data_IF_608079655502
#
_entry.id   IF_608079655502
#
_cell.length_a   1.000
_cell.length_b   1.000
_cell.length_c   1.000
_cell.angle_alpha   90.00
_cell.angle_beta   90.00
_cell.angle_gamma   90.00
#
_symmetry.space_group_name_H-M   'P 1'
#
loop_
_entity.id
_entity.type
_entity.pdbx_description
1 polymer ?
#
# COMPACT_ATOMS: atom_id res chain seq x y z
N UNK A 1 11.52 12.11 -13.36
CA UNK A 1 12.67 11.30 -13.28
C UNK A 1 13.84 11.66 -13.94
N UNK A 2 13.98 11.42 -15.31
CA UNK A 2 15.58 11.94 -16.45
C UNK A 2 15.79 13.51 -16.39
N UNK A 3 15.32 14.58 -15.92
CA UNK A 3 15.04 15.86 -15.67
C UNK A 3 16.17 16.49 -14.62
N UNK A 4 16.01 15.31 -13.19
CA UNK A 4 16.29 15.55 -12.19
C UNK A 4 17.70 14.89 -12.18
N UNK A 5 17.43 13.84 -12.39
CA UNK A 5 18.62 12.74 -12.64
C UNK A 5 20.04 13.80 -13.68
N UNK A 6 19.48 13.94 -14.96
CA UNK A 6 20.15 15.13 -15.54
C UNK A 6 21.03 16.35 -15.19
N UNK A 7 19.58 17.19 -14.18
CA UNK A 7 20.28 18.26 -13.37
C UNK A 7 21.13 17.92 -12.26
N UNK A 8 21.47 16.75 -12.16
CA UNK A 8 21.74 16.24 -10.21
C UNK A 8 21.17 16.94 -9.40
N UNK A 9 20.25 17.10 -9.42
CA UNK A 9 19.02 17.38 -8.07
C UNK A 9 18.27 16.56 -7.88
N UNK A 10 18.47 15.13 -8.04
CA UNK A 10 17.99 13.79 -7.81
C UNK A 10 17.71 13.38 -5.78
N UNK A 11 18.03 14.14 -5.43
CA UNK A 11 18.18 14.76 -3.71
C UNK A 11 16.95 15.44 -3.47
N UNK A 12 17.15 16.32 -4.47
CA UNK A 12 16.32 17.61 -3.55
C UNK A 12 14.26 16.73 -3.99
N UNK A 13 14.41 15.91 -4.64
CA UNK A 13 13.45 15.09 -4.92
C UNK A 13 13.11 13.78 -4.67
N UNK A 14 13.82 13.16 -3.14
CA UNK A 14 14.43 12.46 -2.52
C UNK A 14 14.21 11.10 -3.67
N UNK A 15 15.19 11.25 -5.14
CA UNK A 15 15.15 9.96 -6.17
C UNK A 15 17.09 9.69 -5.41
N UNK A 16 17.14 8.09 -5.91
CA UNK A 16 18.51 7.61 -6.22
C UNK A 16 19.00 8.02 -7.43
N UNK A 17 20.29 8.45 -7.61
CA UNK A 17 20.51 8.99 -8.73
C UNK A 17 21.55 7.60 -9.90
N UNK A 18 20.09 6.42 -9.85
CA UNK A 18 20.31 5.33 -10.42
C UNK A 18 20.10 5.89 -12.12
N UNK A 19 21.26 5.39 -13.35
CA UNK A 19 20.76 5.54 -14.23
C UNK A 19 20.10 4.55 -15.14
N UNK A 20 19.06 5.10 -15.84
CA UNK A 20 17.88 4.19 -16.09
C UNK A 20 18.41 4.03 -17.80
N UNK A 21 18.45 2.70 -18.30
CA UNK A 21 18.83 2.39 -19.47
C UNK A 21 17.38 3.31 -20.51
N UNK A 22 16.49 2.96 -20.40
CA UNK A 22 15.55 3.77 -21.12
C UNK A 22 15.38 5.22 -21.77
N UNK A 23 16.35 5.81 -20.90
CA UNK A 23 16.37 6.62 -21.19
C UNK A 23 17.14 7.29 -22.38
N UNK A 24 18.25 6.26 -23.27
CA UNK A 24 18.84 6.74 -24.14
C UNK A 24 17.89 6.00 -25.32
N UNK A 25 16.90 5.58 -25.37
CA UNK A 25 16.35 4.97 -26.43
C UNK A 25 15.17 6.87 -27.25
N UNK A 26 15.24 7.17 -28.07
CA UNK A 26 14.68 8.47 -28.69
C UNK A 26 12.74 7.76 -28.59
N UNK A 27 12.66 9.32 -28.19
CA UNK A 27 10.93 9.41 -28.26
C UNK A 27 10.35 8.00 -28.00
N UNK A 28 10.91 7.11 -26.79
CA UNK A 28 10.47 6.73 -25.45
C UNK A 28 10.50 7.70 -23.79
N UNK A 29 9.47 7.63 -23.84
CA UNK A 29 9.05 7.98 -22.37
C UNK A 29 8.79 6.42 -21.56
N UNK A 30 9.74 5.65 -20.51
CA UNK A 30 9.08 4.78 -20.20
C UNK A 30 8.84 4.99 -19.10
N UNK A 31 8.11 6.15 -18.18
CA UNK A 31 7.12 6.25 -17.33
C UNK A 31 6.00 6.70 -17.82
N UNK A 32 5.53 6.74 -19.05
CA UNK A 32 4.46 6.62 -20.10
C UNK A 32 4.00 5.50 -20.21
N UNK A 33 4.50 4.68 -20.01
CA UNK A 33 4.25 3.46 -20.40
C UNK A 33 4.07 2.25 -19.22
N UNK A 34 4.17 2.56 -18.29
CA UNK A 34 3.62 1.55 -17.29
C UNK A 34 2.37 2.79 -16.22
N UNK A 35 1.42 2.53 -16.46
CA UNK A 35 0.48 2.84 -15.66
C UNK A 35 0.44 2.13 -14.37
N UNK A 36 0.87 2.55 -13.19
CA UNK A 36 0.42 2.19 -11.64
C UNK A 36 -1.00 1.51 -11.48
N UNK A 37 -0.96 0.17 -11.35
CA UNK A 37 -1.94 -0.55 -11.12
C UNK A 37 -2.53 -0.51 -9.40
N UNK A 38 -3.81 0.36 -9.98
CA UNK A 38 -4.26 0.65 -8.16
C UNK A 38 -4.57 -0.45 -7.64
N UNK A 39 -4.59 -1.63 -8.00
CA UNK A 39 -5.12 -2.98 -6.79
C UNK A 39 -3.59 -3.22 -6.22
N UNK A 40 -2.62 -3.65 -7.33
CA UNK A 40 -1.15 -3.42 -6.44
C UNK A 40 -0.82 -2.04 -5.70
N UNK A 41 -0.91 -1.18 -6.02
CA UNK A 41 -0.57 0.35 -5.19
C UNK A 41 -1.07 0.28 -4.14
N UNK A 42 -2.20 0.70 -3.68
CA UNK A 42 -3.37 1.02 -3.29
C UNK A 42 -4.03 -0.57 -2.59
N UNK A 43 -4.40 -1.34 -2.66
CA UNK A 43 -5.20 -2.36 -2.11
C UNK A 43 -3.74 -3.28 -1.57
N UNK A 44 -2.96 -3.98 -2.08
CA UNK A 44 -1.97 -4.33 -1.80
C UNK A 44 -0.57 -4.11 -1.38
N UNK A 45 -0.36 -2.82 -1.28
CA UNK A 45 1.13 -2.16 -1.28
C UNK A 45 0.66 -0.94 0.13
N UNK A 46 0.34 -0.43 -0.06
CA UNK A 46 -0.27 0.99 0.57
C UNK A 46 -1.39 0.54 1.89
N UNK A 47 -2.08 0.03 1.74
CA UNK A 47 -2.99 -0.13 2.74
C UNK A 47 -2.36 -1.13 3.39
N UNK A 48 -1.76 -2.05 2.99
CA UNK A 48 -1.38 -3.30 3.58
C UNK A 48 0.03 -2.56 5.03
N UNK A 49 0.77 -2.19 4.23
CA UNK A 49 1.67 -1.52 4.83
C UNK A 49 1.06 -0.53 6.13
N UNK A 50 0.28 -0.23 5.94
CA UNK A 50 -0.80 1.21 6.66
C UNK A 50 -0.98 -0.36 8.02
N UNK A 51 -2.07 -1.21 7.61
CA UNK A 51 -2.32 -2.17 8.40
C UNK A 51 -1.07 -2.55 9.21
N UNK A 52 0.52 -2.74 8.38
CA UNK A 52 1.50 -3.42 9.36
C UNK A 52 1.73 -2.09 10.11
N UNK A 53 2.15 -0.95 9.86
CA UNK A 53 2.62 -0.84 10.89
C UNK A 53 1.55 0.38 11.85
N UNK A 54 0.33 0.29 11.87
CA UNK A 54 -0.88 -0.05 12.77
C UNK A 54 -0.72 -0.60 14.06
N UNK A 55 0.04 -2.07 13.58
CA UNK A 55 0.48 -3.31 14.57
C UNK A 55 1.46 -2.94 15.19
N UNK A 56 2.36 -2.46 14.50
CA UNK A 56 3.97 -1.97 15.23
C UNK A 56 3.84 -0.89 16.14
N UNK A 57 2.93 0.22 15.80
CA UNK A 57 2.28 1.11 16.70
C UNK A 57 1.66 0.84 17.47
N UNK A 58 1.35 -0.45 17.70
CA UNK A 58 0.01 -0.70 18.96
C UNK A 58 1.12 -1.64 19.83
N UNK A 59 0.93 -1.55 21.24
CA UNK A 59 1.28 -2.21 22.08
C UNK A 59 0.81 -3.95 22.41
N UNK A 60 0.98 -4.23 23.03
CA UNK A 60 0.83 -6.04 22.95
C UNK A 60 -0.91 -6.06 23.50
N UNK A 61 -1.25 -5.31 24.33
CA UNK A 61 -2.29 -5.79 24.68
C UNK A 61 -3.36 -4.63 23.97
N UNK A 62 -2.96 -3.87 23.31
CA UNK A 62 -4.02 -3.06 22.15
C UNK A 62 -4.10 -3.86 20.80
N UNK A 63 -2.87 -4.74 20.77
CA UNK A 63 -3.35 -5.60 19.52
C UNK A 63 -4.32 -6.70 19.74
N UNK A 64 -3.92 -7.29 20.92
CA UNK A 64 -5.25 -8.01 21.19
C UNK A 64 -6.42 -7.57 21.23
N UNK A 65 -7.14 -6.25 22.05
CA UNK A 65 -7.47 -5.46 21.76
C UNK A 65 -8.40 -4.95 20.08
N UNK A 66 -7.42 -5.35 19.21
CA UNK A 66 -7.46 -5.03 17.89
C UNK A 66 -8.26 -6.46 16.86
N UNK A 67 -7.39 -7.36 17.68
CA UNK A 67 -7.87 -8.30 16.97
C UNK A 67 -9.12 -8.76 17.38
N UNK A 68 -9.57 -9.45 18.63
CA UNK A 68 -10.97 -8.81 18.93
C UNK A 68 -12.10 -7.97 18.25
N UNK A 69 -11.66 -6.59 17.96
CA UNK A 69 -12.80 -5.84 17.32
C UNK A 69 -13.07 -6.50 16.10
N UNK A 70 -11.81 -7.10 15.26
CA UNK A 70 -12.40 -7.63 13.86
C UNK A 70 -13.07 -8.81 13.88
N UNK A 71 -12.47 -9.73 15.26
CA UNK A 71 -13.35 -11.12 15.22
C UNK A 71 -14.96 -11.15 15.63
N UNK A 72 -15.33 -9.09 16.14
CA UNK A 72 -16.55 -8.80 16.89
C UNK A 72 -17.77 -8.49 15.44
N UNK A 73 -16.63 -7.80 15.24
CA UNK A 73 -17.60 -7.56 13.66
C UNK A 73 -18.40 -8.20 12.82
N UNK A 74 -19.96 -8.17 12.82
CA UNK A 74 -21.28 -8.75 12.56
C UNK A 74 -21.08 -9.29 11.61
N UNK A 75 -21.62 -10.52 11.21
CA UNK A 75 -21.70 -11.23 9.94
C UNK A 75 -22.40 -10.38 8.89
N UNK A 76 -22.01 -10.23 7.95
CA UNK A 76 -22.72 -9.42 6.74
C UNK A 76 -22.63 -10.05 4.97
N UNK A 77 -23.29 -10.24 4.42
CA UNK A 77 -23.29 -11.12 3.08
C UNK A 77 -22.34 -9.81 2.28
N UNK A 78 -21.15 -10.24 1.70
CA UNK A 78 -20.39 -9.57 1.02
C UNK A 78 -19.23 -8.77 1.61
N UNK A 79 -19.18 -9.02 2.76
CA UNK A 79 -18.05 -8.79 3.69
C UNK A 79 -17.66 -10.38 4.09
N UNK A 80 -16.24 -10.17 3.65
CA UNK A 80 -15.46 -10.98 4.51
C UNK A 80 -15.21 -11.00 6.14
N UNK A 81 -15.27 -12.54 6.92
CA UNK A 81 -15.18 -12.08 8.09
C UNK A 81 -13.98 -12.99 8.44
N UNK A 82 -12.95 -12.31 9.07
CA UNK A 82 -11.81 -12.47 9.63
C UNK A 82 -11.92 -13.29 11.33
N UNK A 83 -12.30 -14.18 11.28
CA UNK A 83 -12.98 -14.95 12.48
C UNK A 83 -11.68 -15.43 13.88
N UNK A 84 -10.66 -15.18 13.02
CA UNK A 84 -9.34 -15.31 13.63
C UNK A 84 -8.19 -14.24 14.45
N UNK A 85 -9.01 -12.93 13.65
CA UNK A 85 -8.46 -11.45 13.60
C UNK A 85 -7.16 -11.21 12.53
N UNK A 86 -6.52 -10.73 12.33
CA UNK A 86 -5.60 -9.80 11.31
C UNK A 86 -3.66 -11.24 11.68
N UNK A 87 -4.25 -12.21 12.18
CA UNK A 87 -2.24 -13.26 12.43
C UNK A 87 -1.62 -13.06 11.05
N UNK A 88 -2.38 -13.46 9.94
CA UNK A 88 -1.82 -13.80 8.67
C UNK A 88 -2.31 -12.11 7.55
N UNK A 89 -1.69 -11.45 7.40
CA UNK A 89 -2.20 -10.04 6.36
C UNK A 89 -1.30 -10.24 5.09
N UNK A 90 -0.05 -11.23 5.44
CA UNK A 90 0.47 -11.72 3.97
C UNK A 90 -0.03 -12.04 3.19
N UNK A 91 -1.47 -13.04 3.22
CA UNK A 91 -2.00 -13.91 2.48
C UNK A 91 -3.33 -13.23 2.11
N UNK A 92 -3.70 -12.05 2.34
CA UNK A 92 -5.09 -11.55 1.87
C UNK A 92 -4.89 -11.08 0.16
N UNK A 93 -5.92 -11.40 -0.03
CA UNK A 93 -6.48 -10.89 -1.56
C UNK A 93 -6.53 -9.68 -1.50
N UNK A 94 -6.80 -8.89 -2.79
CA UNK A 94 -7.31 -7.54 -3.02
C UNK A 94 -8.78 -7.04 -2.37
N UNK A 95 -9.78 -8.51 -2.51
CA UNK A 95 -11.12 -8.11 -2.26
C UNK A 95 -11.52 -7.86 -0.64
N UNK A 96 -9.90 -8.71 0.00
CA UNK A 96 -10.66 -8.91 1.63
C UNK A 96 -9.56 -7.63 1.91
N UNK A 97 -8.35 -7.32 1.26
CA UNK A 97 -8.08 -5.77 1.79
C UNK A 97 -9.41 -4.50 1.52
N UNK A 98 -10.23 -4.72 0.70
CA UNK A 98 -11.24 -3.48 0.52
C UNK A 98 -12.31 -3.95 1.68
N UNK A 99 -12.53 -5.38 1.82
CA UNK A 99 -13.34 -5.84 2.80
C UNK A 99 -12.77 -5.32 4.14
N UNK A 100 -11.71 -5.42 4.16
CA UNK A 100 -11.30 -4.74 5.42
C UNK A 100 -11.36 -2.99 5.83
N UNK A 101 -10.81 -2.65 4.65
CA UNK A 101 -11.15 -0.63 4.60
C UNK A 101 -12.58 -0.15 5.23
N UNK A 102 -13.72 -1.17 4.79
CA UNK A 102 -14.88 -0.89 4.93
C UNK A 102 -15.25 -1.04 6.71
N UNK A 103 -14.20 -1.71 7.42
CA UNK A 103 -14.21 -1.85 8.51
C UNK A 103 -13.40 -1.52 9.78
N UNK A 104 -12.30 -1.13 9.24
CA UNK A 104 -10.93 -0.68 9.87
C UNK A 104 -11.31 0.59 10.68
N UNK A 105 -12.05 1.37 10.25
CA UNK A 105 -12.03 2.66 11.09
C UNK A 105 -12.46 2.50 12.45
N UNK A 106 -13.15 1.35 12.47
CA UNK A 106 -14.25 0.91 13.74
C UNK A 106 -13.00 0.40 14.94
N UNK A 107 -12.40 -0.66 14.01
CA UNK A 107 -11.39 -1.34 14.35
C UNK A 107 -10.42 -0.20 15.59
N UNK A 108 -10.18 0.36 14.41
CA UNK A 108 -8.65 1.33 15.20
C UNK A 108 -9.56 2.33 16.23
N UNK A 109 -10.72 2.39 16.33
CA UNK A 109 -11.15 3.61 16.89
C UNK A 109 -10.53 3.57 18.07
N UNK A 110 -10.45 5.01 19.01
CA UNK A 110 -9.71 5.21 20.40
C UNK A 110 -8.81 3.87 21.52
N UNK A 111 -8.03 2.85 19.72
CA UNK A 111 -6.53 2.10 19.90
C UNK A 111 -5.80 2.96 20.40
N UNK A 112 -5.44 3.91 20.47
CA UNK A 112 -4.12 4.67 20.51
C UNK A 112 -4.15 6.15 20.61
N UNK A 113 -4.44 7.22 19.42
CA UNK A 113 -4.96 8.29 19.79
C UNK A 113 -6.29 8.78 18.65
N UNK A 114 -7.12 9.80 19.10
CA UNK A 114 -7.65 10.02 18.06
C UNK A 114 -7.17 9.69 16.41
N UNK A 115 -5.88 10.51 16.39
CA UNK A 115 -5.68 10.67 15.24
C UNK A 115 -5.34 9.40 14.35
N UNK A 116 -5.16 8.23 14.95
CA UNK A 116 -4.86 6.86 14.24
C UNK A 116 -6.35 6.54 13.41
N UNK A 117 -7.10 7.27 14.17
CA UNK A 117 -8.99 6.77 13.11
C UNK A 117 -8.77 8.02 12.41
N UNK A 118 -8.49 9.04 12.12
CA UNK A 118 -8.35 9.39 11.53
C UNK A 118 -7.89 9.31 9.76
N UNK A 119 -6.30 8.65 10.53
CA UNK A 119 -5.73 8.42 9.24
C UNK A 119 -6.32 7.56 8.66
N UNK A 120 -7.22 6.52 8.97
CA UNK A 120 -7.97 5.98 8.16
C UNK A 120 -9.37 6.23 7.31
N UNK A 121 -9.91 7.28 8.16
CA UNK A 121 -10.94 7.74 7.76
C UNK A 121 -10.17 8.54 6.37
N UNK A 122 -9.04 8.95 6.31
CA UNK A 122 -8.17 9.95 5.24
C UNK A 122 -7.65 9.04 4.38
N UNK A 123 -7.42 8.23 4.64
CA UNK A 123 -7.23 6.70 3.57
C UNK A 123 -7.94 6.31 2.69
N UNK A 124 -9.56 6.40 3.06
CA UNK A 124 -11.11 5.90 2.87
C UNK A 124 -11.37 6.76 2.25
N UNK A 125 -11.34 8.18 2.25
CA UNK A 125 -11.80 9.28 1.71
C UNK A 125 -10.65 9.17 0.08
N UNK A 126 -9.51 9.45 0.10
CA UNK A 126 -8.58 8.90 -0.57
C UNK A 126 -8.79 7.89 -1.63
N UNK A 127 -9.29 6.83 -1.16
CA UNK A 127 -9.41 5.29 -2.17
C UNK A 127 -10.58 5.49 -2.48
N UNK A 128 -11.60 6.39 -2.41
CA UNK A 128 -13.26 6.44 -3.04
C UNK A 128 -12.87 7.41 -4.12
N UNK A 129 -12.02 8.55 -4.16
CA UNK A 129 -11.75 9.35 -5.17
C UNK A 129 -11.17 8.65 -6.11
N UNK A 130 -9.94 7.53 -5.90
CA UNK A 130 -9.59 6.82 -6.71
C UNK A 130 -9.91 6.41 -7.61
N UNK A 131 -11.57 5.98 -7.27
CA UNK A 131 -12.71 4.94 -7.56
C UNK A 131 -13.31 5.65 -8.83
N UNK A 132 -13.55 6.88 -8.94
CA UNK A 132 -14.20 8.12 -9.91
C UNK A 132 -13.31 7.17 -11.46
N UNK A 133 -14.65 6.94 -12.01
CA UNK A 133 -14.90 6.59 -13.39
C UNK A 133 -13.90 8.04 -14.35
N UNK A 134 -14.23 9.44 -14.44
CA UNK A 134 -13.58 10.13 -14.62
C UNK A 134 -13.36 11.56 -13.83
N UNK A 135 -12.02 11.54 -14.23
CA UNK A 135 -11.58 12.78 -13.37
C UNK A 135 -11.45 14.33 -13.93
N UNK A 136 -12.25 15.50 -13.37
CA UNK A 136 -11.96 16.73 -13.85
C UNK A 136 -10.86 17.00 -13.38
N UNK A 137 -10.59 18.56 -13.38
CA UNK A 137 -9.15 19.19 -13.02
C UNK A 137 -9.83 19.50 -11.68
N UNK A 138 -10.59 19.73 -11.66
CA UNK A 138 -11.22 19.92 -9.75
C UNK A 138 -10.96 18.73 -8.78
N UNK A 139 -11.37 17.85 -9.44
CA UNK A 139 -11.52 16.06 -8.62
C UNK A 139 -10.00 15.85 -8.61
N UNK A 140 -8.84 16.29 -9.65
CA UNK A 140 -7.39 15.73 -9.38
C UNK A 140 -6.81 16.84 -8.45
N UNK A 141 -7.23 17.98 -8.00
CA UNK A 141 -7.02 19.10 -7.37
C UNK A 141 -7.37 18.69 -5.78
N UNK A 142 -8.42 18.13 -5.81
CA UNK A 142 -9.13 17.60 -4.37
C UNK A 142 -8.29 16.42 -4.13
N UNK A 143 -8.23 15.18 -5.16
CA UNK A 143 -7.76 13.93 -4.88
C UNK A 143 -5.94 14.59 -4.52
N UNK A 144 -5.18 15.66 -5.23
CA UNK A 144 -3.70 15.58 -4.35
C UNK A 144 -4.27 16.33 -3.56
N UNK A 145 -5.20 17.08 -2.94
CA UNK A 145 -5.15 17.39 -1.08
C UNK A 145 -5.76 16.46 -0.50
N UNK A 146 -6.60 15.51 -0.68
CA UNK A 146 -6.54 13.88 -0.54
C UNK A 146 -4.90 12.69 0.55
N UNK A 147 -4.54 12.81 -1.01
CA UNK A 147 -3.05 12.55 -0.37
C UNK A 147 -2.10 13.08 0.38
N UNK A 148 -1.84 14.48 0.23
CA UNK A 148 -1.61 15.56 1.18
C UNK A 148 -1.86 15.24 1.92
N UNK A 149 -3.36 15.04 2.56
CA UNK A 149 -3.76 15.29 3.66
C UNK A 149 -3.54 14.26 4.86
N UNK A 150 -3.91 12.85 3.90
CA UNK A 150 -3.59 11.77 4.49
C UNK A 150 -1.91 11.36 4.85
N UNK A 151 -1.30 11.66 3.59
CA UNK A 151 0.63 11.35 4.13
C UNK A 151 1.19 12.88 4.88
N UNK A 152 0.36 13.56 5.31
CA UNK A 152 0.72 14.41 6.35
C UNK A 152 0.35 13.96 7.87
N UNK A 153 -0.45 13.22 8.03
CA UNK A 153 -1.20 12.53 9.17
C UNK A 153 -0.58 11.28 9.49
N UNK A 154 -0.06 10.41 8.33
CA UNK A 154 0.58 9.11 8.13
C UNK A 154 2.23 9.70 8.46
N UNK A 155 2.71 10.47 8.11
CA UNK A 155 4.19 10.88 8.43
C UNK A 155 4.55 11.63 9.89
N UNK A 156 2.97 12.03 10.09
CA UNK A 156 3.45 11.60 11.84
C UNK A 156 4.08 10.53 12.78
N UNK A 157 2.95 10.06 12.39
CA UNK A 157 3.27 8.49 12.68
C UNK A 157 4.36 7.63 12.74
N UNK A 158 4.94 8.01 11.30
CA UNK A 158 6.21 7.70 10.70
C UNK A 158 7.34 8.12 11.21
N UNK A 159 7.35 9.30 11.48
CA UNK A 159 8.55 10.20 12.06
C UNK A 159 8.80 9.84 13.46
N UNK A 160 7.91 9.21 14.56
CA UNK A 160 7.74 8.63 15.37
C UNK A 160 8.99 7.43 15.59
N UNK A 161 7.89 6.13 14.39
CA UNK A 161 9.06 4.67 14.06
C UNK A 161 10.26 4.96 13.25
N UNK A 162 10.22 6.03 12.60
CA UNK A 162 11.53 6.46 12.16
C UNK A 162 12.88 6.92 13.04
N UNK A 163 12.26 7.41 13.99
CA UNK A 163 13.25 8.16 15.12
C UNK A 163 13.78 6.86 16.09
N UNK A 164 12.45 5.86 16.43
CA UNK A 164 12.72 4.34 17.04
C UNK A 164 13.67 3.13 16.46
N UNK A 165 13.44 3.81 15.23
CA UNK A 165 13.86 2.29 14.61
C UNK A 165 14.65 2.61 12.86
N UNK A 166 15.47 4.01 12.81
CA UNK A 166 15.79 4.28 11.85
C UNK A 166 15.48 4.33 10.62
N UNK A 167 16.03 4.03 9.40
CA UNK A 167 15.39 3.75 8.24
C UNK A 167 14.43 2.98 7.83
N UNK A 168 13.48 3.10 7.00
CA UNK A 168 12.41 2.22 6.80
C UNK A 168 12.71 1.48 5.47
N UNK A 169 13.68 1.39 4.74
CA UNK A 169 14.50 1.09 3.43
C UNK A 169 14.93 -0.16 3.43
N UNK A 170 14.47 -0.55 4.79
CA UNK A 170 15.21 -2.40 5.49
C UNK A 170 13.90 -3.50 5.95
N UNK A 171 12.36 -2.68 5.31
CA UNK A 171 11.18 -3.34 5.55
C UNK A 171 10.78 -3.65 4.16
N UNK A 172 11.36 -2.96 2.63
CA UNK A 172 10.36 -3.35 1.88
C UNK A 172 11.09 -4.40 1.19
N UNK A 173 9.64 -5.00 0.84
CA UNK A 173 9.80 -6.48 -0.01
C UNK A 173 9.61 -6.34 -1.43
N UNK A 174 9.96 -4.93 -1.62
CA UNK A 174 9.52 -4.93 -3.42
C UNK A 174 10.69 -5.61 -4.22
N UNK A 175 11.34 -5.58 -4.11
CA UNK A 175 13.17 -6.21 -4.22
C UNK A 175 13.01 -7.77 -4.53
N UNK A 176 12.15 -8.80 -3.30
CA UNK A 176 12.01 -10.11 -3.21
C UNK A 176 10.86 -10.24 -3.63
N UNK A 177 9.65 -9.68 -3.65
CA UNK A 177 8.24 -9.91 -4.53
C UNK A 177 9.01 -9.78 -6.17
N UNK A 178 9.58 -9.08 -6.39
CA UNK A 178 9.87 -9.43 -7.54
C UNK A 178 11.03 -10.61 -8.10
N UNK A 179 11.62 -10.52 -7.09
CA UNK A 179 12.78 -11.92 -7.68
C UNK A 179 12.30 -13.52 -6.93
N UNK A 180 10.83 -13.16 -6.31
CA UNK A 180 9.92 -14.56 -5.60
C UNK A 180 9.33 -14.52 -6.95
N UNK A 181 8.44 -13.85 -7.84
CA UNK A 181 7.51 -14.14 -9.03
C UNK A 181 8.46 -14.07 -10.62
N UNK A 182 9.88 -13.64 -10.40
CA UNK A 182 10.24 -14.27 -11.65
C UNK A 182 11.38 -15.10 -11.61
N UNK A 183 11.86 -15.64 -10.41
CA UNK A 183 12.48 -16.86 -10.53
C UNK A 183 12.07 -18.22 -10.01
N UNK A 184 10.97 -18.02 -8.74
CA UNK A 184 10.21 -19.37 -8.43
C UNK A 184 8.86 -19.43 -9.09
N UNK A 185 7.91 -17.79 -9.03
CA UNK A 185 6.48 -18.63 -9.48
C UNK A 185 6.24 -18.87 -10.46
N UNK A 186 7.07 -18.84 -11.69
CA UNK A 186 6.80 -18.72 -13.36
C UNK A 186 7.46 -19.81 -13.37
N UNK A 187 8.39 -20.42 -12.94
CA UNK A 187 9.45 -21.88 -13.16
C UNK A 187 8.30 -23.11 -12.49
N UNK A 188 7.98 -22.81 -11.35
CA UNK A 188 6.98 -23.75 -10.52
C UNK A 188 5.49 -24.43 -11.64
N UNK A 189 5.05 -22.38 -12.21
CA UNK A 189 3.96 -22.75 -12.77
C UNK A 189 4.24 -23.80 -14.18
N UNK A 190 5.08 -23.63 -15.05
CA UNK A 190 5.75 -24.11 -16.01
C UNK A 190 5.80 -25.68 -15.98
N UNK A 191 6.45 -25.94 -14.87
CA UNK A 191 6.66 -27.37 -14.49
C UNK A 191 5.16 -28.10 -14.06
N UNK A 192 4.66 -27.14 -13.32
CA UNK A 192 3.53 -27.66 -12.59
C UNK A 192 2.17 -28.07 -13.57
N UNK A 193 2.40 -28.07 -15.42
CA UNK A 193 1.73 -28.27 -16.45
C UNK A 193 0.68 -27.76 -16.70
N UNK A 194 0.45 -26.54 -15.22
CA UNK A 194 -0.73 -25.33 -16.17
C UNK A 194 -0.37 -24.45 -17.52
N UNK A 195 0.79 -24.74 -17.90
CA UNK A 195 1.39 -23.83 -18.94
C UNK A 195 2.06 -24.33 -19.73
N UNK A 196 1.48 -25.53 -20.23
CA UNK A 196 2.03 -26.24 -21.37
C UNK A 196 1.59 -25.84 -22.58
N UNK A 197 2.58 -25.06 -23.48
CA UNK A 197 2.45 -25.09 -24.94
C UNK A 197 2.46 -26.12 -25.22
N UNK A 198 1.31 -26.33 -25.53
CA UNK A 198 0.79 -27.48 -26.22
C UNK A 198 0.68 -27.01 -27.79
N UNK A 199 2.15 -27.85 -28.58
CA UNK A 199 2.66 -27.66 -29.92
C UNK A 199 1.22 -28.66 -30.87
#
# INVERSE_FOLDING_TARGET
>A
MKKYYDNDTTKEANLEPVYNYFWDIPDLNIYDATVPNRMHHLDLSLYYYQIEFTKELLSKSSIDKFNRRIVKIPRHPGLKIFARGLRSIVRLTANEFRDLMKVMVFVVDNLHNKDLSEVYVKWNEMYLLSRLETFKESDLKIFQKAIDNWLYLWKYHIIDTIRKYRAINGYTTEIYESLHKTYVKIPYRLSNKRDVETK
#
